data_IF_414978388353
#
_entry.id   IF_414978388353
#
_cell.length_a   1.000
_cell.length_b   1.000
_cell.length_c   1.000
_cell.angle_alpha   90.00
_cell.angle_beta   90.00
_cell.angle_gamma   90.00
#
_symmetry.space_group_name_H-M   'P 1'
#
loop_
_entity.id
_entity.type
_entity.pdbx_description
1 polymer ?
#
# COMPACT_ATOMS: atom_id res chain seq x y z
N UNK A 1 15.28 4.09 -19.80
CA UNK A 1 15.14 4.67 -18.37
C UNK A 1 13.85 3.08 -17.85
N UNK A 2 14.37 2.19 -16.71
CA UNK A 2 12.90 1.55 -16.57
C UNK A 2 12.83 1.93 -14.55
N UNK A 3 12.02 2.22 -14.10
CA UNK A 3 11.66 2.57 -13.04
C UNK A 3 10.49 1.95 -12.20
N UNK A 4 10.54 1.84 -11.23
CA UNK A 4 9.05 1.32 -10.53
C UNK A 4 8.64 2.36 -9.21
N UNK A 5 7.20 3.02 -9.77
CA UNK A 5 6.77 3.48 -8.81
C UNK A 5 5.98 2.90 -7.83
N UNK A 6 6.44 2.86 -6.36
CA UNK A 6 5.74 2.37 -5.61
C UNK A 6 5.36 3.06 -4.05
N UNK A 7 4.51 2.67 -3.81
CA UNK A 7 3.48 3.77 -2.65
C UNK A 7 3.41 2.65 -1.69
N UNK A 8 2.96 2.90 -0.29
CA UNK A 8 2.95 2.32 1.22
C UNK A 8 1.77 3.01 1.93
N UNK A 9 1.60 1.93 2.57
CA UNK A 9 -0.12 2.18 3.36
C UNK A 9 0.48 1.71 4.43
N UNK A 10 0.62 2.51 5.94
CA UNK A 10 1.30 2.39 7.08
C UNK A 10 0.23 2.58 8.45
N UNK A 11 0.36 1.91 9.33
CA UNK A 11 -0.71 2.37 10.43
C UNK A 11 -0.19 3.56 11.79
N UNK A 12 0.78 3.61 11.36
CA UNK A 12 1.02 5.25 11.73
C UNK A 12 2.10 5.83 10.67
N UNK A 13 2.11 7.31 11.03
CA UNK A 13 3.38 8.11 10.12
C UNK A 13 4.65 8.13 11.07
N UNK A 14 4.52 7.26 12.44
CA UNK A 14 5.63 7.41 12.86
C UNK A 14 6.71 5.83 11.83
N UNK A 15 7.44 6.30 11.60
CA UNK A 15 8.94 5.07 11.08
C UNK A 15 8.69 4.06 12.77
N UNK A 16 8.96 4.15 13.74
CA UNK A 16 9.63 3.37 14.71
C UNK A 16 8.62 2.67 15.35
N UNK A 17 7.17 3.29 15.27
CA UNK A 17 5.96 2.75 15.64
C UNK A 17 5.11 2.07 14.74
N UNK A 18 4.93 2.22 13.54
CA UNK A 18 3.94 1.67 12.75
C UNK A 18 4.64 0.55 11.74
N UNK A 19 3.69 -0.14 11.41
CA UNK A 19 3.74 -1.22 10.22
C UNK A 19 2.96 -1.00 9.13
N UNK A 20 3.98 -1.53 7.60
CA UNK A 20 3.67 -1.44 6.51
C UNK A 20 2.39 -2.43 6.74
N UNK A 21 0.94 -2.14 6.11
CA UNK A 21 0.07 -3.06 5.72
C UNK A 21 -0.15 -2.98 4.49
N UNK A 22 0.37 -2.55 3.38
CA UNK A 22 0.05 -2.51 2.20
C UNK A 22 1.26 -2.07 1.00
N UNK A 23 1.32 -2.45 0.11
CA UNK A 23 2.10 -2.18 -1.06
C UNK A 23 1.77 -1.75 -2.25
N UNK A 24 1.47 -0.93 -2.41
CA UNK A 24 1.02 -0.55 -4.28
C UNK A 24 2.55 -0.34 -5.24
N UNK A 25 2.45 -0.93 -6.57
CA UNK A 25 3.15 -0.22 -7.45
C UNK A 25 2.74 -0.48 -8.88
N UNK A 26 3.76 0.71 -9.62
CA UNK A 26 3.48 0.48 -10.87
C UNK A 26 4.72 0.79 -11.65
N UNK A 27 5.10 0.03 -12.62
CA UNK A 27 6.35 -0.15 -13.48
C UNK A 27 6.58 1.37 -14.63
N UNK A 28 7.62 1.81 -15.02
CA UNK A 28 7.84 3.29 -15.40
C UNK A 28 8.66 3.17 -16.39
N UNK A 29 8.30 2.53 -17.90
CA UNK A 29 9.19 2.76 -19.03
C UNK A 29 9.21 3.82 -19.49
N UNK A 30 10.78 4.55 -19.92
CA UNK A 30 11.31 5.73 -20.81
C UNK A 30 10.35 6.83 -20.86
N UNK A 31 9.39 6.70 -19.07
CA UNK A 31 8.72 7.63 -18.96
C UNK A 31 7.36 7.85 -18.79
N UNK A 32 6.90 6.32 -19.57
CA UNK A 32 5.30 5.97 -19.61
C UNK A 32 5.39 4.88 -18.65
N UNK A 33 3.75 5.31 -18.19
CA UNK A 33 3.23 4.64 -16.74
C UNK A 33 2.65 3.21 -17.20
N UNK A 34 3.09 1.85 -16.97
CA UNK A 34 3.21 1.03 -17.72
C UNK A 34 1.50 -0.01 -16.49
N UNK A 35 0.25 1.22 -16.88
CA UNK A 35 -0.63 0.63 -15.53
C UNK A 35 -1.27 -0.85 -15.64
N UNK A 36 -1.17 -2.04 -17.03
CA UNK A 36 -1.45 -3.38 -17.11
C UNK A 36 -0.52 -4.00 -16.53
N UNK A 37 0.48 -3.30 -15.84
CA UNK A 37 1.65 -3.78 -14.63
C UNK A 37 1.53 -3.61 -13.90
N UNK A 38 0.48 -2.50 -13.31
CA UNK A 38 0.66 -2.36 -11.50
C UNK A 38 0.51 -3.45 -10.96
N UNK A 39 0.73 -3.74 -9.84
CA UNK A 39 0.43 -4.63 -8.60
C UNK A 39 0.39 -3.53 -7.34
N UNK A 40 -0.16 -4.57 -6.68
CA UNK A 40 -0.84 -4.68 -5.12
C UNK A 40 -0.57 -5.64 -4.19
N UNK A 41 -0.18 -5.53 -2.90
CA UNK A 41 0.14 -6.71 -1.99
C UNK A 41 -0.34 -6.17 -0.41
N UNK A 42 -1.13 -7.17 -0.04
CA UNK A 42 -1.69 -6.52 1.33
C UNK A 42 0.13 -7.39 2.36
N UNK A 43 0.19 -6.83 3.29
CA UNK A 43 1.24 -7.64 3.94
C UNK A 43 0.48 -7.41 5.14
N UNK A 44 0.51 -9.12 5.23
CA UNK A 44 -0.29 -9.54 6.69
C UNK A 44 0.72 -9.39 7.83
N UNK A 45 -0.01 -8.54 8.69
CA UNK A 45 0.43 -8.33 10.01
C UNK A 45 -0.84 -9.05 10.87
N UNK A 46 -0.53 -9.72 11.77
CA UNK A 46 -1.33 -10.41 12.84
C UNK A 46 -2.10 -9.43 13.95
N UNK A 47 -1.29 -7.91 13.64
CA UNK A 47 -1.75 -7.12 14.56
C UNK A 47 -2.22 -5.85 13.78
N UNK A 48 -2.40 -6.36 12.71
CA UNK A 48 -2.65 -4.91 11.52
C UNK A 48 -4.16 -4.96 11.48
N UNK A 49 -4.54 -5.95 11.90
CA UNK A 49 -6.65 -6.17 11.81
C UNK A 49 -7.04 -5.64 13.07
N UNK A 50 -6.19 -5.73 13.90
CA UNK A 50 -7.12 -4.71 14.87
C UNK A 50 -6.72 -3.17 15.14
N UNK A 51 -5.23 -2.56 14.18
CA UNK A 51 -5.01 -1.21 14.57
C UNK A 51 -5.50 -0.31 13.70
N UNK A 52 -5.98 -0.79 12.26
CA UNK A 52 -6.74 -0.13 11.28
C UNK A 52 -8.16 1.26 11.92
N UNK A 53 -8.66 0.56 13.11
CA UNK A 53 -9.79 1.14 13.24
C UNK A 53 -9.52 2.45 13.88
N UNK A 54 -8.00 2.72 14.38
CA UNK A 54 -8.08 3.52 15.15
C UNK A 54 -6.71 5.17 14.61
N UNK A 55 -6.55 4.34 13.09
CA UNK A 55 -6.13 5.64 12.43
C UNK A 55 -7.22 6.61 11.68
N UNK A 56 -7.39 7.75 12.76
CA UNK A 56 -8.23 8.47 11.74
C UNK A 56 -8.41 8.92 10.45
N UNK A 57 -9.15 8.89 9.60
CA UNK A 57 -9.13 9.41 8.16
C UNK A 57 -9.28 8.04 7.68
N UNK A 58 -10.61 7.43 6.58
CA UNK A 58 -10.35 6.10 6.03
C UNK A 58 -9.59 6.22 4.34
N UNK A 59 -8.64 6.03 4.60
CA UNK A 59 -7.91 5.70 3.07
C UNK A 59 -9.09 4.64 3.05
N UNK A 60 -10.32 4.59 1.68
CA UNK A 60 -11.07 3.51 1.67
C UNK A 60 -10.16 2.67 1.00
N UNK A 61 -9.67 1.62 1.92
CA UNK A 61 -9.88 0.34 1.56
C UNK A 61 -11.27 -0.49 1.57
N UNK A 62 -11.34 -0.75 0.13
CA UNK A 62 -12.54 -1.39 -0.85
C UNK A 62 -12.08 -3.21 -0.48
N UNK A 63 -12.88 -3.62 0.23
CA UNK A 63 -12.50 -4.73 0.13
C UNK A 63 -13.42 -5.62 -1.07
N UNK A 64 -12.71 -5.62 -2.18
CA UNK A 64 -13.21 -6.89 -2.95
C UNK A 64 -13.36 -8.14 -2.20
N UNK A 65 -14.70 -8.54 -2.05
CA UNK A 65 -15.25 -9.41 -1.86
C UNK A 65 -15.11 -10.54 -3.31
N UNK A 66 -14.21 -11.49 -3.14
CA UNK A 66 -14.96 -12.42 -4.29
C UNK A 66 -15.57 -13.78 -3.35
#
# INVERSE_FOLDING_TARGET
MRLLAVDMETTSLDPRNGSIVAIGWVPVENGVIMVVSAGYQLVYDVQAQESVGDSGTPHTMQRVMR
#
